data_IF_894282060546
#
_entry.id   IF_894282060546
#
_cell.length_a   1.000
_cell.length_b   1.000
_cell.length_c   1.000
_cell.angle_alpha   90.00
_cell.angle_beta   90.00
_cell.angle_gamma   90.00
#
_symmetry.space_group_name_H-M   'P 1'
#
loop_
_entity.id
_entity.type
_entity.pdbx_description
1 polymer ?
#
# COMPACT_ATOMS: atom_id res chain seq x y z
N UNK A 1 -60.65 15.44 16.76
CA UNK A 1 -61.11 15.37 15.36
C UNK A 1 -59.98 14.70 14.29
N UNK A 2 -59.77 14.17 13.10
CA UNK A 2 -59.23 13.43 12.67
C UNK A 2 -58.03 14.07 10.90
N UNK A 3 -57.15 13.87 10.82
CA UNK A 3 -56.85 12.60 10.03
C UNK A 3 -55.53 13.26 9.45
N UNK A 4 -54.45 12.44 9.35
CA UNK A 4 -53.20 11.89 8.37
C UNK A 4 -52.62 12.63 7.10
N UNK A 5 -51.75 12.86 7.35
CA UNK A 5 -51.04 12.69 5.95
C UNK A 5 -49.46 12.38 5.52
N UNK A 6 -49.15 10.51 5.66
CA UNK A 6 -47.70 10.37 5.16
C UNK A 6 -47.71 10.86 3.39
N UNK A 7 -46.42 11.55 2.79
CA UNK A 7 -46.32 11.01 1.09
C UNK A 7 -44.67 10.87 1.41
N UNK A 8 -44.44 9.60 1.22
CA UNK A 8 -43.68 9.28 0.21
C UNK A 8 -42.83 10.40 -1.44
N UNK A 9 -42.11 10.09 -1.99
CA UNK A 9 -41.66 9.82 -3.16
C UNK A 9 -40.41 10.60 -4.43
N UNK A 10 -39.08 9.97 -4.70
CA UNK A 10 -38.57 10.15 -5.99
C UNK A 10 -37.99 11.30 -5.93
N UNK A 11 -36.37 11.29 -5.59
CA UNK A 11 -35.87 10.94 -6.88
C UNK A 11 -36.31 10.87 -8.20
N UNK A 12 -35.46 12.58 -8.75
CA UNK A 12 -34.29 12.54 -9.59
C UNK A 12 -34.00 11.50 -10.83
N UNK A 13 -34.35 11.96 -11.99
CA UNK A 13 -33.81 11.90 -13.19
C UNK A 13 -33.37 12.69 -14.26
N UNK A 14 -32.69 13.10 -14.97
CA UNK A 14 -31.89 13.86 -16.62
C UNK A 14 -33.13 15.10 -16.99
N UNK A 15 -31.91 15.90 -17.52
CA UNK A 15 -30.51 15.26 -18.51
C UNK A 15 -30.15 16.90 -19.14
N UNK A 16 -28.79 16.43 -19.39
CA UNK A 16 -28.50 17.94 -19.74
C UNK A 16 -27.46 17.73 -21.24
N UNK A 17 -27.89 17.91 -22.25
CA UNK A 17 -27.47 18.75 -23.63
C UNK A 17 -25.94 17.82 -23.73
N UNK A 18 -26.38 17.52 -25.22
CA UNK A 18 -24.96 18.07 -26.70
C UNK A 18 -23.95 16.88 -26.86
N UNK A 19 -23.52 15.89 -28.20
CA UNK A 19 -23.52 15.79 -28.58
C UNK A 19 -21.87 16.05 -29.63
N UNK A 20 -20.87 15.58 -30.27
CA UNK A 20 -20.71 15.29 -31.09
C UNK A 20 -20.41 14.06 -31.99
N UNK A 21 -20.84 13.63 -32.59
CA UNK A 21 -20.40 13.42 -34.02
C UNK A 21 -19.11 11.94 -34.27
N UNK A 22 -18.80 10.52 -34.54
CA UNK A 22 -18.59 10.29 -36.27
C UNK A 22 -18.16 8.84 -36.42
N UNK A 23 -18.82 8.19 -37.04
CA UNK A 23 -18.91 6.82 -37.80
C UNK A 23 -17.59 6.66 -37.87
N UNK A 24 -17.10 5.25 -37.96
CA UNK A 24 -17.26 4.22 -39.42
C UNK A 24 -16.49 3.49 -38.89
N UNK A 25 -16.91 1.82 -39.51
CA UNK A 25 -16.96 0.71 -40.31
C UNK A 25 -15.29 0.21 -39.99
N UNK A 26 -14.97 -1.05 -40.14
CA UNK A 26 -14.20 -2.23 -40.85
C UNK A 26 -12.79 -2.93 -40.15
N UNK A 27 -12.84 -3.93 -40.05
CA UNK A 27 -12.06 -5.16 -40.13
C UNK A 27 -10.63 -4.86 -40.15
N UNK A 28 -9.75 -5.87 -39.73
CA UNK A 28 -8.89 -7.12 -40.18
C UNK A 28 -7.41 -6.92 -39.50
N UNK A 29 -7.21 -8.63 -38.72
CA UNK A 29 -6.15 -8.97 -38.64
C UNK A 29 -4.57 -8.43 -38.07
N UNK A 30 -4.35 -9.26 -37.26
CA UNK A 30 -2.83 -10.06 -37.01
C UNK A 30 -1.70 -8.70 -37.76
N UNK A 31 -0.98 -8.15 -36.57
CA UNK A 31 1.00 -8.23 -37.09
C UNK A 31 1.32 -7.92 -35.72
N UNK A 32 2.00 -9.41 -35.19
CA UNK A 32 3.08 -9.59 -34.64
C UNK A 32 4.59 -8.36 -34.57
N UNK A 33 4.28 -8.12 -33.50
CA UNK A 33 5.73 -7.39 -32.88
C UNK A 33 6.34 -8.32 -31.37
N UNK A 34 6.87 -9.81 -31.97
CA UNK A 34 7.67 -10.04 -30.73
C UNK A 34 8.87 -8.70 -29.80
N UNK A 35 8.85 -8.40 -29.29
CA UNK A 35 9.75 -7.71 -28.25
C UNK A 35 10.08 -8.51 -27.25
N UNK A 36 11.66 -8.63 -27.46
CA UNK A 36 12.98 -9.86 -26.76
C UNK A 36 12.82 -9.90 -25.33
N UNK A 37 12.33 -10.91 -24.78
CA UNK A 37 13.06 -11.36 -23.68
C UNK A 37 14.12 -11.07 -23.43
N UNK A 38 14.39 -9.76 -22.37
CA UNK A 38 15.33 -9.37 -21.46
C UNK A 38 15.20 -10.51 -20.63
N UNK A 39 15.81 -11.67 -20.56
CA UNK A 39 16.27 -12.34 -19.10
C UNK A 39 16.82 -11.84 -18.41
N UNK A 40 15.82 -11.04 -17.10
CA UNK A 40 16.20 -10.63 -15.89
C UNK A 40 17.61 -11.45 -15.73
N UNK A 41 18.75 -10.95 -15.53
CA UNK A 41 19.41 -11.42 -14.78
C UNK A 41 19.32 -11.85 -13.44
N UNK A 42 18.77 -12.79 -12.81
CA UNK A 42 19.13 -12.87 -11.66
C UNK A 42 20.43 -12.53 -10.69
N UNK A 43 20.07 -11.64 -10.47
CA UNK A 43 21.64 -10.74 -9.56
C UNK A 43 21.24 -11.83 -8.64
N UNK A 44 22.13 -13.02 -7.89
CA UNK A 44 22.14 -13.51 -6.40
C UNK A 44 22.11 -12.37 -5.55
N UNK A 45 21.06 -12.05 -5.18
CA UNK A 45 20.69 -11.47 -3.78
C UNK A 45 21.52 -11.92 -2.40
N UNK A 46 22.92 -11.34 -2.27
CA UNK A 46 23.65 -11.63 -1.18
C UNK A 46 22.44 -11.51 0.09
N UNK A 47 21.74 -12.66 0.31
CA UNK A 47 21.47 -11.93 1.45
C UNK A 47 21.79 -11.32 2.85
N UNK A 48 21.04 -9.82 2.49
CA UNK A 48 21.39 -8.66 3.74
C UNK A 48 21.79 -9.86 5.28
N UNK A 49 22.53 -9.33 6.14
CA UNK A 49 21.86 -9.57 7.12
C UNK A 49 20.65 -8.43 8.04
N UNK A 50 19.89 -9.21 8.66
CA UNK A 50 18.42 -8.25 9.37
C UNK A 50 18.98 -7.55 10.38
N UNK A 51 19.12 -6.20 10.02
CA UNK A 51 19.51 -5.00 11.61
C UNK A 51 18.17 -5.32 12.20
N UNK A 52 18.71 -5.06 13.31
CA UNK A 52 17.76 -5.38 14.64
C UNK A 52 18.26 -3.79 15.14
N UNK A 53 17.03 -2.89 15.37
CA UNK A 53 17.54 -2.28 16.50
C UNK A 53 17.69 -2.02 17.94
N UNK A 54 18.52 -0.96 18.28
CA UNK A 54 18.55 -1.17 20.44
C UNK A 54 16.75 -0.80 20.65
N UNK A 55 16.71 -1.37 21.88
CA UNK A 55 15.91 -0.70 23.05
C UNK A 55 15.70 0.89 22.80
N UNK A 56 16.91 1.46 22.64
CA UNK A 56 16.67 3.06 22.45
C UNK A 56 15.93 3.42 21.42
N UNK A 57 16.84 2.76 20.07
CA UNK A 57 15.62 3.02 18.93
C UNK A 57 14.78 2.29 18.70
N UNK A 58 14.06 1.57 19.45
CA UNK A 58 12.82 0.99 19.04
C UNK A 58 11.47 1.39 18.79
N UNK A 59 11.12 1.36 17.90
CA UNK A 59 9.47 1.92 17.38
C UNK A 59 8.19 1.06 18.73
N UNK A 60 8.26 2.39 19.22
CA UNK A 60 6.83 2.35 20.10
C UNK A 60 5.12 2.85 19.81
N UNK A 61 4.83 2.07 19.37
CA UNK A 61 3.30 1.99 19.01
C UNK A 61 2.68 2.49 19.96
N UNK A 62 1.56 3.45 19.29
CA UNK A 62 -0.10 3.67 20.71
C UNK A 62 -0.45 2.44 21.24
N UNK A 63 -0.27 1.18 20.75
CA UNK A 63 -0.87 0.05 21.17
C UNK A 63 0.16 -0.70 22.33
N UNK A 64 1.22 -0.11 22.43
CA UNK A 64 2.11 -0.48 23.82
C UNK A 64 2.87 -1.58 22.96
N UNK A 65 3.13 -2.07 21.67
CA UNK A 65 4.00 -3.02 20.72
C UNK A 65 5.30 -2.08 20.53
N UNK A 66 5.94 -2.65 21.24
CA UNK A 66 7.80 -2.10 20.55
C UNK A 66 8.13 -2.89 19.64
N UNK A 67 8.38 -2.56 18.67
CA UNK A 67 9.15 -2.96 17.55
C UNK A 67 10.43 -2.50 16.92
N UNK A 68 11.37 -4.02 17.22
CA UNK A 68 12.55 -3.74 17.46
C UNK A 68 13.68 -4.45 15.90
N UNK A 69 12.66 -4.32 14.85
CA UNK A 69 12.84 -5.27 13.57
C UNK A 69 11.56 -5.23 12.49
N UNK A 70 12.30 -5.41 11.32
CA UNK A 70 11.48 -5.64 10.17
C UNK A 70 10.77 -7.13 10.31
N UNK A 71 10.99 -7.77 11.00
CA UNK A 71 10.28 -8.99 11.54
C UNK A 71 8.98 -8.28 12.46
N UNK A 72 9.23 -8.33 13.51
CA UNK A 72 8.47 -7.82 14.56
C UNK A 72 7.35 -6.58 13.53
N UNK A 73 7.91 -5.71 12.96
CA UNK A 73 7.24 -4.61 12.34
C UNK A 73 6.13 -5.53 11.77
N UNK A 74 6.55 -6.32 10.95
CA UNK A 74 5.78 -7.15 9.91
C UNK A 74 4.39 -8.06 10.73
N UNK A 75 4.83 -8.50 11.67
CA UNK A 75 3.73 -9.40 12.72
C UNK A 75 2.69 -7.92 13.37
N UNK A 76 3.63 -6.88 13.84
CA UNK A 76 2.64 -6.32 13.95
C UNK A 76 1.50 -5.57 13.17
N UNK A 77 1.91 -5.51 11.81
CA UNK A 77 1.07 -5.39 11.06
C UNK A 77 0.21 -6.42 10.69
N UNK A 78 0.43 -7.53 11.33
CA UNK A 78 -0.67 -8.34 10.99
C UNK A 78 -1.85 -8.46 11.83
N UNK A 79 -1.61 -7.67 13.28
CA UNK A 79 -2.61 -7.44 14.13
C UNK A 79 -3.01 -6.12 14.59
N UNK A 80 -2.42 -5.54 13.67
CA UNK A 80 -2.29 -3.67 13.95
C UNK A 80 -3.20 -3.29 13.75
N UNK A 81 -4.63 -2.49 14.37
CA UNK A 81 -5.35 -2.12 13.95
C UNK A 81 -5.78 -0.94 12.99
N UNK A 82 -6.42 -0.79 11.79
CA UNK A 82 -6.37 0.75 10.89
C UNK A 82 -6.58 2.01 11.82
N UNK A 83 -6.79 2.16 12.89
CA UNK A 83 -6.96 3.47 13.51
C UNK A 83 -5.01 3.55 13.87
N UNK A 84 -4.87 2.74 14.66
CA UNK A 84 -3.21 2.51 14.92
C UNK A 84 -2.51 2.65 13.65
N UNK A 85 -2.55 2.25 12.72
CA UNK A 85 -1.81 2.31 11.40
C UNK A 85 -2.10 4.00 11.38
N UNK A 86 -3.30 4.60 10.87
CA UNK A 86 -3.88 6.02 10.38
C UNK A 86 -2.78 6.80 11.25
N UNK A 87 -2.64 6.42 12.71
CA UNK A 87 -1.79 7.41 13.31
C UNK A 87 -0.71 7.81 13.35
N UNK A 88 0.00 6.88 12.82
CA UNK A 88 1.54 6.48 12.46
C UNK A 88 1.87 6.51 11.39
N UNK A 89 0.82 6.63 10.41
CA UNK A 89 0.87 6.67 8.81
C UNK A 89 0.16 7.48 8.09
N UNK A 90 0.29 8.57 9.03
CA UNK A 90 -1.30 9.79 7.87
C UNK A 90 -0.92 9.94 6.12
N UNK A 91 -1.44 10.59 6.10
CA UNK A 91 -1.38 11.08 4.42
C UNK A 91 -0.20 12.27 3.85
N UNK A 92 0.65 12.83 5.09
CA UNK A 92 1.87 13.09 4.71
C UNK A 92 2.74 13.07 5.20
N UNK A 93 2.94 12.14 6.25
CA UNK A 93 4.47 11.21 6.75
C UNK A 93 3.36 10.09 7.27
N UNK A 94 4.85 9.30 7.10
CA UNK A 94 4.56 7.65 7.67
C UNK A 94 5.35 7.69 8.39
N UNK A 95 5.78 7.36 9.59
CA UNK A 95 6.79 7.28 10.84
C UNK A 95 7.49 5.79 11.14
N UNK A 96 6.39 4.70 10.52
CA UNK A 96 7.22 4.05 10.31
C UNK A 96 8.25 3.73 9.07
N UNK A 97 8.32 4.28 7.90
CA UNK A 97 9.16 4.34 6.84
C UNK A 97 10.58 5.06 7.43
N UNK A 98 10.43 6.55 8.04
CA UNK A 98 10.69 7.16 8.37
C UNK A 98 12.43 6.81 9.70
N UNK A 99 11.29 5.68 10.86
CA UNK A 99 12.05 4.94 11.32
C UNK A 99 12.93 3.67 10.43
N UNK A 100 11.98 3.03 9.63
CA UNK A 100 13.04 1.84 8.69
C UNK A 100 14.21 2.42 8.07
N UNK A 101 13.63 4.02 7.42
CA UNK A 101 15.06 4.51 6.76
C UNK A 101 16.33 4.64 7.85
N UNK A 102 15.80 5.45 9.25
CA UNK A 102 16.82 6.29 10.09
C UNK A 102 17.26 5.00 11.06
N UNK A 103 16.92 3.59 11.56
CA UNK A 103 17.37 2.86 12.49
C UNK A 103 17.69 1.68 11.58
N UNK A 104 17.10 1.19 10.57
CA UNK A 104 17.39 -0.34 10.03
C UNK A 104 18.37 0.22 8.66
N UNK A 105 18.63 1.63 8.29
CA UNK A 105 19.15 1.77 7.33
C UNK A 105 18.69 0.96 5.86
N UNK A 106 17.31 0.81 5.50
CA UNK A 106 16.45 0.46 4.48
C UNK A 106 15.72 1.22 3.85
N UNK A 107 16.37 2.51 3.33
CA UNK A 107 15.85 3.33 2.18
C UNK A 107 14.53 2.63 1.12
N UNK A 108 15.24 1.42 0.46
CA UNK A 108 14.14 0.95 -0.46
C UNK A 108 13.02 0.07 0.67
N UNK A 109 12.65 -0.42 1.67
CA UNK A 109 11.65 -0.66 2.28
C UNK A 109 11.20 0.61 2.79
N UNK A 110 11.48 1.56 2.94
CA UNK A 110 11.18 2.89 3.53
C UNK A 110 10.27 3.36 2.71
N UNK A 111 10.95 3.74 1.17
CA UNK A 111 10.21 4.22 -0.11
C UNK A 111 8.51 3.71 -0.41
N UNK A 112 8.97 2.07 -0.14
CA UNK A 112 8.32 1.17 -0.25
C UNK A 112 6.63 1.45 0.72
N UNK A 113 7.24 1.69 1.80
CA UNK A 113 6.27 1.75 3.00
C UNK A 113 5.21 3.32 3.27
N UNK A 114 6.22 4.44 2.41
CA UNK A 114 5.44 5.49 2.24
C UNK A 114 4.32 5.06 1.69
N UNK A 115 4.40 4.92 0.56
CA UNK A 115 3.45 4.57 -0.55
C UNK A 115 2.31 3.42 0.03
N UNK A 116 2.53 2.43 1.06
CA UNK A 116 1.90 1.62 1.70
C UNK A 116 0.72 2.68 2.65
N UNK A 117 -0.65 3.35 1.92
CA UNK A 117 -1.67 3.49 3.29
C UNK A 117 -2.79 2.77 3.88
N UNK A 118 -1.86 1.68 3.81
CA UNK A 118 -3.03 0.60 5.15
C UNK A 118 -1.44 -0.49 5.56
N UNK A 119 -2.04 -0.75 6.78
CA UNK A 119 -1.10 -1.64 7.29
C UNK A 119 -1.01 -3.20 6.56
N UNK A 120 -2.13 -3.37 5.88
CA UNK A 120 -2.09 -4.97 5.20
C UNK A 120 -1.03 -4.71 4.17
N UNK A 121 -0.64 -3.39 3.25
CA UNK A 121 -0.36 -3.20 2.09
C UNK A 121 1.54 -2.90 2.93
N UNK A 122 1.66 -2.20 3.97
CA UNK A 122 2.50 -2.33 5.13
C UNK A 122 3.61 -3.77 5.09
N UNK A 123 2.14 -4.44 5.35
CA UNK A 123 2.64 -5.84 5.79
C UNK A 123 3.25 -6.70 4.38
N UNK A 124 3.26 -6.56 3.25
CA UNK A 124 2.94 -7.42 2.09
C UNK A 124 4.44 -6.64 1.64
N UNK A 125 4.55 -5.15 1.69
CA UNK A 125 6.09 -4.84 1.46
C UNK A 125 7.05 -5.29 2.29
N UNK A 126 6.81 -5.43 3.52
CA UNK A 126 7.63 -5.71 4.59
C UNK A 126 8.06 -7.19 3.80
N UNK A 127 7.29 -8.16 4.20
CA UNK A 127 7.32 -9.61 3.86
C UNK A 127 8.28 -9.29 2.24
N UNK A 128 8.15 -9.20 1.45
CA UNK A 128 8.87 -8.74 0.30
C UNK A 128 9.99 -8.46 0.48
N UNK A 129 10.66 -7.60 1.04
CA UNK A 129 11.79 -6.97 1.85
C UNK A 129 12.77 -8.05 2.73
N UNK A 130 11.70 -8.82 3.50
CA UNK A 130 12.30 -10.20 4.04
C UNK A 130 12.74 -11.19 3.61
N UNK A 131 12.47 -10.86 2.28
CA UNK A 131 12.87 -12.34 1.13
C UNK A 131 14.64 -12.13 0.63
N UNK A 132 14.59 -10.30 0.85
CA UNK A 132 16.03 -9.80 0.56
C UNK A 132 17.11 -10.50 1.29
N UNK A 133 16.51 -10.42 2.87
CA UNK A 133 17.37 -10.78 3.92
C UNK A 133 17.46 -12.12 4.57
N UNK A 134 19.09 -12.58 5.12
CA UNK A 134 18.91 -13.85 5.53
C UNK A 134 18.23 -13.92 6.93
N UNK A 135 17.04 -14.60 7.30
CA UNK A 135 16.36 -14.24 8.54
C UNK A 135 17.52 -15.95 9.41
#
# INVERSE_FOLDING_TARGET
MPTKKITKKAVVKKAAKTTPKKVTKKTVAKKVVKKATKKAVKKSVSKKPLVYAADSVSFWVIDGQILNSLVALSDAFSGMNKDVYSYHAAKVQNDFSSWVSAVLGDDECAGDLEKAGTASAAKAVVVKHLKKYTI
#
